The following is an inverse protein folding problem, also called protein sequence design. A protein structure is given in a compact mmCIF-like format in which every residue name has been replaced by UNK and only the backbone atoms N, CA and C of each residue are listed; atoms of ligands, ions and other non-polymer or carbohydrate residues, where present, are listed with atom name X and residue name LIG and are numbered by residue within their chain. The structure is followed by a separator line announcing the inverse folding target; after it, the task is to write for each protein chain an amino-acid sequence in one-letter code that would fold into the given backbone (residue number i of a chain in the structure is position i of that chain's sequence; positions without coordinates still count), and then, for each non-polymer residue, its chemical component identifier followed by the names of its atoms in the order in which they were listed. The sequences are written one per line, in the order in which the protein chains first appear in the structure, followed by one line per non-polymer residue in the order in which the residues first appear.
data_IF_787308998591
#
_entry.id   IF_787308998591
#
_cell.length_a   1.000
_cell.length_b   1.000
_cell.length_c   1.000
_cell.angle_alpha   90.00
_cell.angle_beta   90.00
_cell.angle_gamma   90.00
#
_symmetry.space_group_name_H-M   'P 1'
#
loop_
_entity.id
_entity.type
_entity.pdbx_description
1 polymer ?
#
# COMPACT_ATOMS: atom_id res chain seq x y z
N UNK A 1 15.39 2.09 -5.12
CA UNK A 1 16.94 2.67 -5.58
C UNK A 1 16.87 3.29 -6.25
N UNK A 2 18.11 4.51 -5.74
CA UNK A 2 18.66 6.14 -6.39
C UNK A 2 19.92 6.55 -6.68
N UNK A 3 19.71 6.76 -8.14
CA UNK A 3 20.76 6.97 -9.02
C UNK A 3 20.42 8.23 -8.61
N UNK A 4 21.21 8.51 -10.42
CA UNK A 4 20.47 10.06 -11.29
C UNK A 4 18.80 9.55 -11.14
N UNK A 5 18.09 8.48 -11.68
CA UNK A 5 16.92 8.93 -11.57
C UNK A 5 16.67 7.49 -10.25
N UNK A 6 14.74 7.92 -9.90
CA UNK A 6 14.62 6.63 -9.40
C UNK A 6 13.58 5.70 -9.52
N UNK A 7 14.00 4.20 -9.23
CA UNK A 7 13.41 3.24 -9.23
C UNK A 7 12.46 2.74 -8.55
N UNK A 8 11.53 2.34 -8.74
CA UNK A 8 10.43 1.87 -7.34
C UNK A 8 10.08 0.02 -8.01
N UNK A 9 10.71 -0.65 -7.17
CA UNK A 9 10.54 -2.08 -7.97
C UNK A 9 9.77 -3.26 -6.36
N UNK A 10 9.61 -4.48 -7.18
CA UNK A 10 9.49 -5.72 -5.84
C UNK A 10 9.45 -6.57 -6.66
N UNK A 11 9.40 -8.12 -5.79
CA UNK A 11 9.74 -9.39 -6.18
C UNK A 11 8.27 -9.14 -5.81
N UNK A 12 7.44 -9.88 -6.92
CA UNK A 12 6.39 -10.15 -6.56
C UNK A 12 6.22 -11.93 -6.46
N UNK A 13 6.08 -12.78 -5.65
CA UNK A 13 6.67 -14.00 -5.68
C UNK A 13 5.61 -14.77 -5.07
N UNK A 14 4.60 -16.12 -5.99
CA UNK A 14 3.61 -16.88 -5.89
C UNK A 14 4.33 -18.40 -6.69
N UNK A 15 3.54 -19.42 -5.70
CA UNK A 15 3.89 -20.51 -6.23
C UNK A 15 2.59 -20.82 -7.06
N UNK A 16 2.10 -20.00 -7.66
CA UNK A 16 0.92 -20.14 -8.92
C UNK A 16 0.58 -18.88 -9.43
N UNK A 17 0.34 -18.25 -10.63
CA UNK A 17 -0.65 -17.36 -11.31
C UNK A 17 -1.65 -16.98 -10.50
N UNK A 18 -2.47 -15.46 -10.18
CA UNK A 18 -3.77 -15.49 -9.57
C UNK A 18 -4.50 -15.11 -10.99
N UNK A 19 -4.07 -15.13 -11.93
CA UNK A 19 -4.28 -14.37 -13.07
C UNK A 19 -3.97 -12.73 -13.21
N UNK A 20 -2.36 -12.15 -12.77
CA UNK A 20 -2.44 -11.15 -12.53
C UNK A 20 -1.84 -10.97 -13.73
N UNK A 21 -2.04 -8.83 -14.37
CA UNK A 21 -2.14 -8.78 -15.84
C UNK A 21 -1.49 -6.91 -14.72
N UNK A 22 -0.86 -6.60 -16.05
CA UNK A 22 -0.81 -4.99 -15.73
C UNK A 22 -2.00 -4.00 -15.84
N UNK A 23 -1.89 -3.56 -15.19
CA UNK A 23 -3.44 -2.98 -14.79
C UNK A 23 -3.35 -0.94 -14.79
N UNK A 24 -3.96 -0.40 -15.88
CA UNK A 24 -3.94 0.68 -15.81
C UNK A 24 -5.43 1.48 -15.59
N UNK A 25 -5.19 2.55 -14.43
CA UNK A 25 -6.23 3.16 -13.56
C UNK A 25 -6.50 4.46 -14.68
N UNK A 26 -7.21 5.22 -14.83
CA UNK A 26 -6.96 6.51 -15.74
C UNK A 26 -7.47 7.55 -14.67
N UNK A 27 -7.36 8.88 -15.17
CA UNK A 27 -7.87 10.12 -13.83
C UNK A 27 -9.15 9.84 -14.08
N UNK A 28 -9.78 10.03 -13.33
CA UNK A 28 -11.52 10.34 -12.46
C UNK A 28 -11.89 8.81 -13.22
N UNK A 29 -11.38 7.57 -12.75
CA UNK A 29 -12.01 6.23 -13.11
C UNK A 29 -12.75 6.14 -11.42
N UNK A 30 -13.77 5.75 -11.44
CA UNK A 30 -14.45 5.70 -10.46
C UNK A 30 -14.31 4.24 -9.70
N UNK A 31 -14.06 4.34 -8.21
CA UNK A 31 -13.92 3.49 -7.34
C UNK A 31 -14.94 3.80 -6.16
N UNK A 32 -15.55 2.88 -6.02
CA UNK A 32 -16.95 2.65 -4.40
C UNK A 32 -15.91 1.79 -3.53
N UNK A 33 -15.24 3.22 -2.57
CA UNK A 33 -14.93 2.77 -1.21
C UNK A 33 -15.89 2.13 -0.14
N UNK A 34 -15.47 1.12 0.39
CA UNK A 34 -16.27 0.63 0.84
C UNK A 34 -17.22 1.48 2.10
N UNK A 35 -16.00 2.57 3.09
CA UNK A 35 -16.77 3.08 4.19
C UNK A 35 -16.74 4.51 3.50
N UNK A 36 -16.17 4.97 2.77
CA UNK A 36 -15.92 6.13 2.13
C UNK A 36 -16.58 6.83 0.62
N UNK A 37 -17.50 5.74 0.48
CA UNK A 37 -18.63 5.72 -0.96
C UNK A 37 -18.05 6.23 -1.93
N UNK A 38 -18.17 7.42 -3.05
CA UNK A 38 -17.58 7.41 -3.94
C UNK A 38 -16.03 8.36 -4.40
N UNK A 39 -15.67 7.49 -5.02
CA UNK A 39 -14.22 7.71 -5.16
C UNK A 39 -13.46 7.69 -6.29
N UNK A 40 -12.88 8.87 -7.27
CA UNK A 40 -12.97 9.67 -7.86
C UNK A 40 -10.94 9.53 -8.09
N UNK A 41 -10.36 9.04 -8.96
CA UNK A 41 -8.84 8.78 -9.21
C UNK A 41 -8.55 10.56 -9.93
N UNK A 42 -7.88 11.22 -9.03
CA UNK A 42 -7.33 12.53 -9.26
C UNK A 42 -5.66 12.42 -10.52
N UNK A 43 -5.06 11.26 -10.41
CA UNK A 43 -3.96 10.66 -10.51
C UNK A 43 -4.05 9.57 -11.56
N UNK A 44 -3.72 9.07 -12.83
CA UNK A 44 -3.51 7.90 -13.48
C UNK A 44 -2.67 6.92 -12.51
N UNK A 45 -2.93 5.62 -13.21
CA UNK A 45 -2.18 4.49 -12.21
C UNK A 45 -1.77 3.48 -12.86
N UNK A 46 -0.84 3.07 -13.24
CA UNK A 46 -0.30 1.62 -13.51
C UNK A 46 0.17 1.07 -12.74
N UNK A 47 -0.12 -0.76 -12.11
CA UNK A 47 0.75 -1.61 -11.53
C UNK A 47 0.28 -2.62 -12.02
N UNK A 48 0.54 -3.71 -11.10
CA UNK A 48 0.20 -5.51 -11.50
C UNK A 48 -0.82 -5.37 -9.67
N UNK A 49 -1.96 -6.31 -10.70
CA UNK A 49 -3.23 -6.22 -10.14
C UNK A 49 -4.01 -7.55 -10.56
N UNK A 50 -4.04 -7.86 -9.43
CA UNK A 50 -5.78 -8.84 -9.65
C UNK A 50 -6.88 -8.25 -9.94
N UNK A 51 -7.83 -8.27 -11.39
CA UNK A 51 -8.79 -7.81 -11.59
C UNK A 51 -10.33 -9.17 -11.52
N UNK A 52 -11.02 -8.31 -10.16
CA UNK A 52 -11.97 -8.89 -9.67
C UNK A 52 -13.23 -8.16 -10.53
N UNK A 53 -13.60 -8.51 -11.37
CA UNK A 53 -14.72 -8.18 -12.22
C UNK A 53 -13.98 -6.36 -12.90
N UNK A 54 -14.84 -5.47 -12.43
CA UNK A 54 -14.47 -4.16 -12.60
C UNK A 54 -13.29 -3.73 -11.62
N UNK A 55 -13.04 -4.16 -10.86
CA UNK A 55 -12.31 -3.73 -9.46
C UNK A 55 -10.93 -3.94 -9.78
N UNK A 56 -9.37 -3.44 -10.13
CA UNK A 56 -8.16 -3.74 -10.15
C UNK A 56 -7.67 -3.67 -8.33
N UNK A 57 -7.67 -5.05 -7.96
CA UNK A 57 -6.84 -5.43 -6.42
C UNK A 57 -5.14 -5.61 -7.07
N UNK A 58 -5.05 -3.98 -6.39
CA UNK A 58 -3.13 -3.90 -6.92
C UNK A 58 -2.25 -4.29 -5.81
N UNK A 59 -1.36 -4.89 -6.10
CA UNK A 59 -0.63 -5.74 -5.67
C UNK A 59 0.94 -4.87 -5.32
N UNK A 60 1.06 -3.70 -6.37
CA UNK A 60 1.81 -2.46 -6.36
C UNK A 60 1.37 -1.94 -7.42
N UNK A 61 1.69 -0.64 -7.45
CA UNK A 61 1.50 0.24 -8.41
C UNK A 61 2.34 1.86 -8.78
N UNK A 62 2.19 2.75 -9.58
CA UNK A 62 3.05 4.05 -9.49
C UNK A 62 1.83 4.46 -10.35
N UNK A 63 1.83 6.27 -9.87
CA UNK A 63 1.11 7.07 -10.48
C UNK A 63 1.46 7.84 -11.21
N UNK A 64 1.32 8.80 -12.30
CA UNK A 64 1.88 9.68 -13.17
C UNK A 64 2.67 10.96 -12.31
N UNK A 65 2.64 10.89 -11.13
CA UNK A 65 3.65 11.99 -10.33
C UNK A 65 4.71 11.21 -10.05
N UNK A 66 4.86 10.06 -10.00
CA UNK A 66 5.66 8.93 -9.49
C UNK A 66 6.40 8.55 -7.63
N UNK A 67 4.85 8.50 -7.71
CA UNK A 67 4.46 8.11 -6.03
C UNK A 67 4.21 6.81 -6.74
N UNK A 68 5.22 5.81 -5.62
CA UNK A 68 5.05 4.29 -6.04
C UNK A 68 4.22 3.82 -4.16
N UNK A 69 4.09 2.50 -4.16
CA UNK A 69 3.45 2.02 -3.65
C UNK A 69 3.34 0.18 -3.51
N UNK A 70 3.88 -0.44 -2.55
CA UNK A 70 3.63 -1.92 -2.73
C UNK A 70 3.41 -2.57 -1.67
N UNK A 71 2.16 -3.48 -1.67
CA UNK A 71 1.68 -3.82 -0.56
C UNK A 71 2.64 -5.73 -0.50
N UNK A 72 3.13 -5.94 0.60
CA UNK A 72 3.91 -7.20 0.84
C UNK A 72 3.35 -7.89 2.13
N UNK A 73 3.56 -9.56 2.08
CA UNK A 73 2.88 -9.96 2.94
C UNK A 73 3.66 -10.16 4.69
N UNK A 74 2.66 -9.78 5.24
CA UNK A 74 2.96 -9.29 6.92
C UNK A 74 2.07 -10.26 7.91
N UNK A 75 2.00 -11.43 7.80
CA UNK A 75 1.19 -12.70 8.19
C UNK A 75 1.54 -12.76 9.21
N UNK A 76 0.52 -12.93 10.53
CA UNK A 76 0.55 -12.87 12.01
C UNK A 76 1.09 -11.25 12.30
N UNK A 77 1.64 -10.77 12.01
CA UNK A 77 1.56 -9.14 12.58
C UNK A 77 0.27 -7.92 11.91
N UNK A 78 0.36 -8.29 10.95
CA UNK A 78 -1.56 -7.13 10.22
C UNK A 78 -2.48 -7.37 10.89
N UNK A 79 -3.14 -6.69 11.35
CA UNK A 79 -4.44 -6.45 12.24
C UNK A 79 -5.27 -5.52 11.67
N UNK A 80 -6.16 -5.63 10.94
CA UNK A 80 -7.08 -4.26 10.62
C UNK A 80 -8.32 -4.16 11.75
N UNK A 81 -8.81 -3.09 11.85
CA UNK A 81 -9.85 -2.79 12.79
C UNK A 81 -11.35 -2.27 12.41
N UNK A 82 -12.39 -2.02 13.25
CA UNK A 82 -13.35 -1.94 13.04
C UNK A 82 -13.61 -0.42 12.68
N UNK A 83 -14.52 0.10 11.83
CA UNK A 83 -14.65 1.58 11.49
C UNK A 83 -14.43 2.46 12.60
N UNK A 84 -13.71 3.86 12.25
CA UNK A 84 -13.50 4.13 13.33
C UNK A 84 -14.07 6.36 12.86
N UNK A 85 -14.70 6.68 13.92
CA UNK A 85 -15.25 7.78 13.47
C UNK A 85 -14.36 9.13 13.23
N UNK A 86 -14.53 9.96 12.43
CA UNK A 86 -13.69 10.93 12.33
C UNK A 86 -12.37 10.29 11.44
N UNK A 87 -12.34 9.14 11.02
CA UNK A 87 -11.62 8.63 10.60
C UNK A 87 -11.34 8.61 8.91
N UNK A 88 -10.48 8.56 8.02
CA UNK A 88 -10.59 7.72 7.09
C UNK A 88 -10.44 6.54 6.51
N UNK A 89 -11.85 5.43 6.62
CA UNK A 89 -11.88 4.38 6.76
C UNK A 89 -11.86 3.86 5.13
N UNK A 90 -10.53 3.19 5.32
CA UNK A 90 -10.00 2.00 4.10
C UNK A 90 -9.49 1.05 4.30
N UNK A 91 -10.07 -0.61 3.67
CA UNK A 91 -9.76 -1.67 3.42
C UNK A 91 -8.27 -1.75 2.83
N UNK A 92 -7.87 -2.82 3.47
CA UNK A 92 -6.45 -3.62 3.14
C UNK A 92 -6.17 -3.08 1.27
N UNK A 93 -7.42 -3.68 0.71
CA UNK A 93 -7.35 -3.75 -0.93
C UNK A 93 -7.77 -2.28 -1.34
N UNK A 94 -7.87 -1.16 -0.71
CA UNK A 94 -8.55 -0.38 -0.96
C UNK A 94 -7.35 1.05 -1.46
N UNK A 95 -6.28 0.45 -0.11
CA UNK A 95 -5.50 1.40 0.14
C UNK A 95 -4.16 2.00 -0.92
N UNK A 96 -3.92 1.35 -1.47
CA UNK A 96 -3.20 1.85 -3.00
C UNK A 96 -4.16 2.32 -3.91
N UNK A 97 -5.12 1.77 -4.48
CA UNK A 97 -5.93 3.35 -4.95
C UNK A 97 -6.46 4.34 -4.79
N UNK A 98 -6.49 4.51 -3.59
CA UNK A 98 -7.04 5.82 -2.48
C UNK A 98 -5.79 6.13 -2.34
N UNK A 99 -4.60 5.85 -1.95
CA UNK A 99 -3.08 7.18 -1.97
C UNK A 99 -2.95 7.79 -3.38
N UNK A 100 -2.87 6.69 -4.28
CA UNK A 100 -2.17 6.81 -5.51
C UNK A 100 -2.95 7.94 -6.39
N UNK A 101 -4.29 7.59 -6.18
CA UNK A 101 -5.40 8.46 -6.85
C UNK A 101 -5.47 9.77 -6.18
N UNK A 102 -5.35 9.96 -4.80
CA UNK A 102 -5.62 11.02 -4.69
C UNK A 102 -4.09 11.86 -3.68
N UNK A 103 -2.75 11.37 -4.21
CA UNK A 103 -1.84 12.25 -3.50
C UNK A 103 -0.75 12.41 -4.57
N UNK A 104 0.03 13.24 -5.00
CA UNK A 104 1.67 13.28 -6.09
C UNK A 104 2.30 13.05 -5.37
N UNK A 105 2.53 13.12 -3.85
CA UNK A 105 3.85 12.98 -3.22
C UNK A 105 3.45 12.17 -2.23
N UNK A 106 4.71 11.49 -1.80
CA UNK A 106 5.21 11.06 -0.18
C UNK A 106 4.41 11.96 0.95
N UNK A 107 4.78 13.08 0.89
CA UNK A 107 4.69 14.04 1.67
C UNK A 107 3.05 14.34 1.79
N UNK A 108 2.44 14.24 1.35
CA UNK A 108 0.37 14.54 1.11
C UNK A 108 0.33 12.53 1.41
N UNK A 109 0.56 11.97 0.76
CA UNK A 109 0.50 10.32 1.10
C UNK A 109 0.37 9.96 2.90
N UNK A 110 1.78 10.45 3.26
CA UNK A 110 1.55 10.63 5.04
C UNK A 110 0.81 11.52 5.42
N UNK A 111 0.55 12.37 5.33
CA UNK A 111 -0.64 13.26 5.73
C UNK A 111 -1.67 12.93 5.49
N UNK A 112 -2.45 11.89 4.23
CA UNK A 112 -3.54 11.35 4.17
C UNK A 112 -3.47 10.17 5.25
N UNK A 113 -2.64 9.31 5.34
CA UNK A 113 -2.31 8.48 6.26
C UNK A 113 -2.39 8.44 7.63
N UNK A 114 -1.83 9.86 8.23
CA UNK A 114 -2.18 10.04 9.72
C UNK A 114 -3.59 10.03 10.28
N UNK A 115 -4.76 10.68 9.07
CA UNK A 115 -6.08 9.79 9.38
C UNK A 115 -6.61 9.00 9.23
N UNK A 116 -5.69 8.20 8.57
CA UNK A 116 -6.76 6.51 7.94
C UNK A 116 -6.45 5.51 9.12
N UNK A 117 -7.57 4.62 9.11
CA UNK A 117 -7.91 3.33 9.45
C UNK A 117 -8.38 2.60 8.48
N UNK A 118 -7.20 1.29 8.55
CA UNK A 118 -7.32 -0.09 7.98
C UNK A 118 -8.42 -0.72 8.62
N UNK A 119 -9.69 -1.05 8.11
CA UNK A 119 -10.87 -1.73 8.18
C UNK A 119 -10.54 -3.02 7.80
N UNK A 120 -11.51 -3.85 9.05
CA UNK A 120 -11.17 -5.37 8.87
C UNK A 120 -12.72 -5.89 7.74
N UNK A 121 -12.48 -5.42 6.90
CA UNK A 121 -13.64 -6.01 5.84
C UNK A 121 -13.06 -6.57 4.78
N UNK A 122 -13.14 -7.63 4.59
CA UNK A 122 -13.04 -8.46 2.99
C UNK A 122 -13.25 -7.76 1.79
N UNK A 123 -13.06 -8.49 0.43
CA UNK A 123 -13.32 -7.74 -0.73
C UNK A 123 -14.48 -8.69 -0.61
N UNK A 124 -14.33 -9.99 -0.68
CA UNK A 124 -15.80 -10.78 -0.86
C UNK A 124 -15.10 -12.17 -0.20
N UNK A 125 -16.41 -13.63 -0.24
CA UNK A 125 -15.97 -13.90 0.94
C UNK A 125 -14.95 -15.16 0.44
N UNK A 126 -14.46 -14.78 -1.48
CA UNK A 126 -13.46 -15.95 -1.47
C UNK A 126 -12.24 -15.22 -1.97
N UNK A 127 -11.96 -13.68 -1.61
CA UNK A 127 -10.97 -12.94 -1.17
C UNK A 127 -11.24 -12.83 -0.15
N UNK A 128 -10.67 -12.88 1.01
CA UNK A 128 -10.42 -12.81 2.45
C UNK A 128 -9.52 -11.57 2.35
N UNK A 129 -9.05 -11.51 3.61
CA UNK A 129 -8.21 -10.10 4.71
C UNK A 129 -6.71 -10.34 3.97
N UNK A 130 -6.32 -9.88 3.04
CA UNK A 130 -4.70 -10.30 3.07
C UNK A 130 -4.16 -9.45 3.79
N UNK A 131 -3.08 -10.22 4.75
CA UNK A 131 -2.21 -9.68 5.82
C UNK A 131 -1.18 -9.05 5.47
N UNK A 132 -1.44 -7.52 4.91
CA UNK A 132 -0.21 -6.78 4.65
C UNK A 132 0.49 -5.73 5.40
N UNK A 133 1.67 -5.17 4.89
CA UNK A 133 2.03 -3.86 5.05
C UNK A 133 2.34 -3.39 3.82
N UNK A 134 3.04 -1.93 4.35
CA UNK A 134 3.25 -0.91 2.57
C UNK A 134 4.34 -0.65 2.78
N UNK A 135 5.04 -0.49 1.64
CA UNK A 135 6.22 0.23 0.94
C UNK A 135 5.46 1.47 0.19
N UNK A 136 5.84 2.74 0.45
CA UNK A 136 5.59 3.80 0.18
C UNK A 136 6.77 4.79 -0.37
N UNK A 137 7.03 5.24 -1.94
CA UNK A 137 8.14 5.86 -2.02
C UNK A 137 7.94 6.87 -3.02
N UNK A 138 8.22 8.06 -3.14
CA UNK A 138 9.18 8.86 -4.36
C UNK A 138 10.16 9.39 -4.57
N UNK A 139 10.68 9.81 -4.90
CA UNK A 139 12.34 10.42 -5.70
C UNK A 139 12.64 10.97 -3.93
N UNK A 140 11.77 11.56 -3.45
CA UNK A 140 12.74 12.30 -2.03
C UNK A 140 12.50 11.82 -0.96
N UNK A 141 11.96 10.01 -1.29
CA UNK A 141 12.22 8.64 -0.10
C UNK A 141 11.26 8.04 0.01
N UNK A 142 11.09 7.36 1.24
CA UNK A 142 9.99 5.70 1.63
C UNK A 142 9.58 6.25 2.88
N UNK A 143 8.07 5.57 3.42
CA UNK A 143 7.80 5.36 4.26
C UNK A 143 7.56 3.64 4.30
N UNK A 144 7.27 3.36 5.26
CA UNK A 144 6.71 1.86 5.42
C UNK A 144 5.30 2.04 6.63
N UNK A 145 4.20 1.39 6.27
CA UNK A 145 2.66 1.49 6.71
C UNK A 145 2.51 -0.01 7.54
N UNK A 146 2.42 0.04 8.76
CA UNK A 146 1.76 -0.89 9.28
C UNK A 146 0.79 -0.83 10.10
N UNK A 147 -0.57 -1.93 9.93
CA UNK A 147 -1.52 -1.67 11.12
C UNK A 147 -1.31 -3.01 11.95
N UNK A 148 -1.36 -2.91 12.71
CA UNK A 148 -0.79 -3.98 14.28
C UNK A 148 -2.07 -3.88 15.24
N UNK A 149 -1.70 -4.07 16.58
CA UNK A 149 -3.00 -4.78 17.73
C UNK A 149 -3.20 -3.35 18.15
N UNK A 150 -2.18 -2.19 18.08
CA UNK A 150 -1.94 -1.16 18.59
C UNK A 150 -2.02 0.27 18.11
N UNK A 151 -2.76 -0.36 16.41
CA UNK A 151 -3.10 0.75 15.40
C UNK A 151 -2.43 1.12 14.35
N UNK A 152 -2.24 2.16 13.71
CA UNK A 152 -1.89 2.03 12.45
C UNK A 152 -0.21 3.07 12.78
N UNK A 153 0.76 2.34 12.15
CA UNK A 153 2.38 3.23 12.47
C UNK A 153 2.72 3.30 10.93
N UNK A 154 3.37 4.92 10.77
CA UNK A 154 3.58 4.68 9.69
C UNK A 154 5.64 5.77 9.97
N UNK A 155 6.66 4.78 9.65
CA UNK A 155 7.82 4.46 9.71
C UNK A 155 8.40 5.60 8.44
N UNK A 156 9.42 6.29 9.01
CA UNK A 156 10.22 6.77 8.00
C UNK A 156 11.51 5.64 8.00
N UNK A 157 11.58 5.50 6.25
CA UNK A 157 12.56 4.45 5.97
C UNK A 157 13.96 4.74 5.31
N UNK A 158 14.73 4.91 5.86
CA UNK A 158 15.73 5.37 5.07
C UNK A 158 16.41 4.34 4.70
N UNK A 159 16.54 3.37 4.58
CA UNK A 159 16.94 2.08 4.00
C UNK A 159 16.29 2.15 2.26
N UNK A 160 14.93 2.59 2.50
CA UNK A 160 14.27 2.27 0.71
C UNK A 160 14.03 0.89 0.64
N UNK A 161 14.33 0.17 1.78
CA UNK A 161 13.51 -1.73 1.48
C UNK A 161 12.85 -2.28 2.43
N UNK A 162 11.55 -2.84 1.96
CA UNK A 162 10.84 -2.96 3.02
C UNK A 162 10.89 -4.85 2.57
N UNK A 163 11.11 -5.78 3.35
CA UNK A 163 10.61 -7.68 3.55
C UNK A 163 9.54 -7.75 4.39
N UNK A 164 8.95 -8.64 4.45
CA UNK A 164 7.90 -9.46 4.78
C UNK A 164 7.62 -9.50 5.94
N UNK A 165 7.99 -10.34 6.95
CA UNK A 165 8.33 -10.36 8.30
C UNK A 165 10.00 -9.76 8.59
N UNK A 166 9.93 -9.67 9.91
CA UNK A 166 9.40 -9.05 11.02
C UNK A 166 8.86 -7.40 10.84
N UNK A 167 8.16 -6.99 11.78
CA UNK A 167 7.79 -5.70 11.79
C UNK A 167 9.38 -4.59 11.50
N UNK A 168 8.42 -3.80 10.90
CA UNK A 168 9.75 -2.85 10.44
C UNK A 168 10.52 -2.48 11.25
N UNK A 169 10.60 -1.98 12.85
CA UNK A 169 11.53 -1.65 13.75
C UNK A 169 12.62 -2.63 13.42
N UNK A 170 11.53 -3.83 13.82
CA UNK A 170 12.66 -5.13 13.96
C UNK A 170 13.62 -5.47 12.76
N UNK A 171 13.18 -4.97 11.59
CA UNK A 171 13.78 -5.29 10.31
C UNK A 171 14.97 -4.28 10.37
N UNK A 172 14.58 -2.81 10.77
CA UNK A 172 16.02 -2.07 11.09
C UNK A 172 17.07 -2.47 12.23
N UNK A 173 16.79 -2.59 13.17
CA UNK A 173 17.47 -3.49 14.42
C UNK A 173 18.24 -4.48 13.94
N UNK A 174 17.80 -5.62 13.12
CA UNK A 174 18.47 -6.69 12.87
C UNK A 174 19.30 -6.15 11.83
N UNK A 175 19.44 -5.00 10.94
CA UNK A 175 20.31 -4.70 9.85
C UNK A 175 22.02 -4.27 10.91
N UNK A 176 21.49 -3.78 12.38
CA UNK A 176 23.05 -3.51 13.07
C UNK A 176 24.17 -4.51 13.13
N UNK A 177 23.60 -6.03 12.79
CA UNK A 177 24.28 -7.06 12.66
C UNK A 177 24.88 -7.17 11.93
N UNK A 178 24.70 -6.38 10.54
CA UNK A 178 25.42 -6.07 9.07
C UNK A 178 26.35 -5.29 8.78
N UNK A 179 25.87 -4.20 10.15
CA UNK A 179 26.80 -2.84 9.85
C UNK A 179 28.32 -3.25 10.54
N UNK A 180 29.43 -3.26 9.57
CA UNK A 180 30.88 -3.25 10.22
C UNK A 180 30.87 -1.98 10.61
#
# INVERSE_FOLDING_TARGET
YKTEDFYFGRNLDYEFSYGDEVTVTPRAYPFGLRCMGDFRTKYAMIGMAYVAGEYPLYYDAVNECGLGIAGLNFVGNAVYHPAAEGKNNVTQFELIPWLLGSCATLAEARTLLEKANIVNIPFSDQLPLAQLHWLIADKTGSIVVESTADGLHIYGNPTGVLTNNPPFPQQLFALNNYRA
#
